data_IF_661263535141
#
_entry.id   IF_661263535141
#
_cell.length_a   1.000
_cell.length_b   1.000
_cell.length_c   1.000
_cell.angle_alpha   90.00
_cell.angle_beta   90.00
_cell.angle_gamma   90.00
#
_symmetry.space_group_name_H-M   'P 1'
#
loop_
_entity.id
_entity.type
_entity.pdbx_description
1 polymer ?
#
# COMPACT_ATOMS: atom_id res chain seq x y z
N UNK A 1 -36.74 -31.80 60.22
CA UNK A 1 -37.37 -32.80 58.83
C UNK A 1 -37.61 -31.60 58.14
N UNK A 2 -36.79 -30.97 57.26
CA UNK A 2 -36.19 -31.11 56.21
C UNK A 2 -37.29 -31.08 55.03
N UNK A 3 -37.53 -30.48 53.70
CA UNK A 3 -36.62 -30.50 52.93
C UNK A 3 -37.11 -29.11 52.05
N UNK A 4 -36.07 -28.50 51.72
CA UNK A 4 -36.30 -27.66 50.29
C UNK A 4 -37.23 -27.50 49.34
N UNK A 5 -37.77 -26.88 48.66
CA UNK A 5 -37.97 -26.70 47.32
C UNK A 5 -37.36 -24.95 46.81
N UNK A 6 -36.71 -24.47 46.34
CA UNK A 6 -36.57 -23.45 45.86
C UNK A 6 -36.73 -23.36 44.04
N UNK A 7 -37.62 -22.23 43.46
CA UNK A 7 -37.91 -21.55 42.55
C UNK A 7 -37.36 -20.76 41.74
N UNK A 8 -35.88 -20.53 41.25
CA UNK A 8 -35.63 -19.50 41.00
C UNK A 8 -35.84 -19.14 39.54
N UNK A 9 -37.00 -18.34 39.11
CA UNK A 9 -37.29 -17.81 37.84
C UNK A 9 -36.27 -17.17 37.02
N UNK A 10 -35.19 -18.23 36.15
CA UNK A 10 -34.13 -17.42 35.41
C UNK A 10 -34.50 -16.09 34.77
N UNK A 11 -33.45 -15.13 35.02
CA UNK A 11 -33.46 -13.85 33.77
C UNK A 11 -32.51 -14.58 32.94
N UNK A 12 -32.92 -14.73 31.64
CA UNK A 12 -32.28 -15.19 31.05
C UNK A 12 -31.46 -14.02 30.18
N UNK A 13 -30.13 -13.60 30.63
CA UNK A 13 -28.76 -12.49 30.17
C UNK A 13 -28.71 -13.22 28.92
N UNK A 14 -28.93 -12.60 27.78
CA UNK A 14 -28.85 -12.54 26.27
C UNK A 14 -27.36 -11.98 26.28
N UNK A 15 -26.24 -12.59 26.88
CA UNK A 15 -24.89 -12.40 26.63
C UNK A 15 -24.59 -12.01 25.02
N UNK A 16 -24.34 -11.26 24.88
CA UNK A 16 -23.20 -11.08 23.59
C UNK A 16 -22.05 -11.35 23.23
N UNK A 17 -21.76 -12.20 22.73
CA UNK A 17 -20.80 -13.09 22.57
C UNK A 17 -18.83 -12.47 22.26
N UNK A 18 -18.12 -12.45 23.47
CA UNK A 18 -17.24 -11.53 23.92
C UNK A 18 -15.91 -11.93 22.78
N UNK A 19 -16.32 -12.74 21.78
CA UNK A 19 -14.66 -13.27 21.09
C UNK A 19 -14.54 -12.20 20.14
N UNK A 20 -15.47 -11.11 19.33
CA UNK A 20 -15.12 -10.71 18.23
C UNK A 20 -13.86 -9.41 19.29
N UNK A 21 -13.93 -8.82 20.10
CA UNK A 21 -12.82 -7.90 20.45
C UNK A 21 -11.66 -8.31 21.19
N UNK A 22 -11.75 -10.04 21.35
CA UNK A 22 -10.49 -10.58 21.52
C UNK A 22 -9.08 -10.28 20.82
N UNK A 23 -9.64 -10.71 19.31
CA UNK A 23 -8.88 -10.62 17.89
C UNK A 23 -8.45 -9.37 17.35
N UNK A 24 -9.35 -8.30 17.99
CA UNK A 24 -8.56 -7.09 17.65
C UNK A 24 -7.24 -6.35 18.23
N UNK A 25 -7.27 -7.39 19.60
CA UNK A 25 -5.92 -6.95 20.47
C UNK A 25 -4.72 -7.54 19.92
N UNK A 26 -5.04 -8.86 19.66
CA UNK A 26 -3.69 -9.44 19.12
C UNK A 26 -2.56 -8.94 17.97
N UNK A 27 -3.77 -7.86 16.89
CA UNK A 27 -3.02 -7.55 15.70
C UNK A 27 -2.63 -6.01 15.81
N UNK A 28 -2.33 -5.36 16.78
CA UNK A 28 -1.91 -4.41 17.06
C UNK A 28 -3.08 -3.44 16.43
N UNK A 29 -1.84 -1.60 16.61
CA UNK A 29 -2.73 -0.82 15.88
C UNK A 29 -2.45 -0.45 14.49
N UNK A 30 -3.20 0.39 14.17
CA UNK A 30 -2.63 0.42 12.81
C UNK A 30 -1.30 1.43 13.22
N UNK A 31 -0.12 1.23 12.02
CA UNK A 31 1.04 1.72 12.23
C UNK A 31 1.29 2.41 11.21
N UNK A 32 0.97 2.48 9.77
CA UNK A 32 1.03 2.65 8.77
C UNK A 32 -0.08 2.92 7.62
N UNK A 33 -0.12 3.97 7.33
CA UNK A 33 -1.19 3.64 6.22
C UNK A 33 -0.92 4.95 4.60
N UNK A 34 -1.21 3.80 3.46
CA UNK A 34 -0.37 4.15 2.07
C UNK A 34 -1.24 4.27 0.92
N UNK A 35 -1.06 4.93 -0.18
CA UNK A 35 -2.21 5.31 -0.61
C UNK A 35 -1.92 4.36 -2.02
N UNK A 36 -2.29 3.51 -2.56
CA UNK A 36 -2.50 3.27 -4.07
C UNK A 36 -2.70 4.11 -4.99
N UNK A 37 -1.86 5.10 -6.01
CA UNK A 37 -2.17 6.18 -6.80
C UNK A 37 -3.04 5.66 -7.93
N UNK A 38 -3.86 6.78 -8.34
CA UNK A 38 -4.85 6.96 -9.34
C UNK A 38 -6.51 5.95 -9.29
N UNK A 39 -6.19 5.05 -7.83
CA UNK A 39 -7.49 3.79 -7.17
C UNK A 39 -7.85 4.48 -5.67
N UNK A 40 -9.03 4.25 -5.12
CA UNK A 40 -9.54 4.27 -4.23
C UNK A 40 -9.03 2.95 -3.56
N UNK A 41 -7.54 2.96 -3.15
CA UNK A 41 -7.41 1.49 -2.42
C UNK A 41 -6.27 1.95 -1.51
N UNK A 42 -5.78 1.32 -0.39
CA UNK A 42 -5.35 1.49 0.64
C UNK A 42 -4.59 0.06 1.28
N UNK A 43 -3.05 0.61 1.43
CA UNK A 43 -2.37 -0.43 1.81
C UNK A 43 -1.97 0.14 3.91
N UNK A 44 -2.66 -0.71 4.44
CA UNK A 44 -3.12 -0.43 6.23
C UNK A 44 -1.95 -1.51 6.91
N UNK A 45 -0.64 -1.20 7.16
CA UNK A 45 0.24 -1.57 8.15
C UNK A 45 -0.43 -1.96 9.77
N UNK A 46 -0.11 -3.03 9.99
CA UNK A 46 -0.82 -3.46 11.56
C UNK A 46 -0.01 -3.85 12.63
N UNK A 47 0.05 -3.58 13.67
CA UNK A 47 1.19 -4.00 14.71
C UNK A 47 2.95 -3.63 13.75
N UNK A 48 3.39 -4.75 13.42
CA UNK A 48 4.52 -4.86 12.66
C UNK A 48 4.58 -5.62 11.75
N UNK A 49 3.90 -6.91 11.54
CA UNK A 49 4.26 -8.05 10.77
C UNK A 49 3.03 -8.48 9.40
N UNK A 50 2.11 -7.55 9.22
CA UNK A 50 0.53 -7.56 8.09
C UNK A 50 0.51 -6.20 7.26
N UNK A 51 0.26 -6.25 5.99
CA UNK A 51 -0.04 -5.02 5.24
C UNK A 51 -1.68 -5.69 4.69
N UNK A 52 -2.66 -4.93 4.86
CA UNK A 52 -3.89 -5.31 4.25
C UNK A 52 -3.78 -4.54 2.94
N UNK A 53 -4.19 -4.92 1.92
CA UNK A 53 -4.16 -4.02 0.76
C UNK A 53 -5.73 -3.88 0.63
N UNK A 54 -6.31 -2.42 0.71
CA UNK A 54 -8.00 -2.58 1.20
C UNK A 54 -8.42 -2.13 -0.48
N UNK A 55 -9.42 -2.49 -0.87
CA UNK A 55 -10.53 -2.09 -1.52
C UNK A 55 -11.61 -0.73 -1.09
N UNK A 56 -11.21 0.19 -1.12
CA UNK A 56 -12.33 1.44 -0.64
C UNK A 56 -13.14 2.02 -1.36
N UNK A 57 -13.59 1.41 -2.11
CA UNK A 57 -14.63 2.11 -3.66
C UNK A 57 -16.09 2.03 -3.42
N UNK A 58 -16.22 0.72 -2.75
CA UNK A 58 -17.49 0.31 -2.19
C UNK A 58 -17.93 1.73 -0.94
N UNK A 59 -16.97 2.05 -0.35
CA UNK A 59 -17.71 3.53 0.96
C UNK A 59 -17.73 4.28 -0.02
N UNK A 60 -17.24 4.66 -1.64
CA UNK A 60 -17.33 6.04 -2.09
C UNK A 60 -19.17 6.08 -2.60
N UNK A 61 -19.94 5.33 -2.50
CA UNK A 61 -21.41 5.24 -2.79
C UNK A 61 -22.17 5.51 -1.58
N UNK A 62 -21.53 5.26 0.11
CA UNK A 62 -21.87 6.19 1.34
C UNK A 62 -21.97 7.41 0.96
N UNK A 63 -22.78 7.95 1.26
CA UNK A 63 -23.31 9.79 1.68
C UNK A 63 -22.18 9.95 2.81
N UNK A 64 -22.12 9.74 4.02
CA UNK A 64 -20.88 10.39 4.75
C UNK A 64 -19.23 10.01 3.97
N UNK A 65 -19.51 9.61 3.42
CA UNK A 65 -18.12 8.84 2.97
C UNK A 65 -17.63 9.96 1.09
N UNK A 66 -18.59 10.27 0.73
CA UNK A 66 -18.77 10.29 -0.72
C UNK A 66 -17.58 11.34 -0.88
N UNK A 67 -17.47 11.89 -0.23
CA UNK A 67 -16.22 13.12 -0.10
C UNK A 67 -14.93 12.82 -0.64
N UNK A 68 -14.44 11.44 -0.25
CA UNK A 68 -13.34 10.77 -0.67
C UNK A 68 -13.30 10.40 -1.66
N UNK A 69 -14.11 10.17 -2.96
CA UNK A 69 -14.30 10.94 -4.55
C UNK A 69 -13.50 11.70 -4.66
N UNK A 70 -12.83 12.52 -3.85
CA UNK A 70 -11.82 13.83 -4.42
C UNK A 70 -10.65 13.24 -4.32
N UNK A 71 -9.66 12.89 -5.13
CA UNK A 71 -8.40 12.10 -5.28
C UNK A 71 -7.74 12.93 -4.18
N UNK A 72 -7.75 14.38 -4.22
CA UNK A 72 -6.53 15.07 -3.66
C UNK A 72 -6.61 14.41 -2.32
N UNK A 73 -8.33 14.69 -2.04
CA UNK A 73 -8.63 14.25 -0.54
C UNK A 73 -8.25 12.93 -0.11
N UNK A 74 -8.55 11.81 -0.65
CA UNK A 74 -8.20 10.35 -0.50
C UNK A 74 -6.83 10.25 -0.53
N UNK A 75 -6.00 11.02 -1.13
CA UNK A 75 -4.35 10.74 -0.68
C UNK A 75 -4.35 11.47 0.45
N UNK A 76 -4.52 11.96 1.10
CA UNK A 76 -3.83 12.93 2.25
C UNK A 76 -4.72 12.34 3.93
N UNK A 77 -5.04 10.55 3.80
CA UNK A 77 -5.40 9.97 4.80
C UNK A 77 -3.98 9.69 5.84
N UNK A 78 -4.38 9.63 6.74
CA UNK A 78 -3.27 10.19 8.11
C UNK A 78 -4.10 8.61 9.08
N UNK A 79 -2.68 7.81 10.04
CA UNK A 79 -3.05 7.51 11.00
C UNK A 79 -3.89 8.14 12.00
N UNK A 80 -4.66 8.34 12.50
CA UNK A 80 -5.61 8.51 13.74
C UNK A 80 -4.23 8.43 14.81
N UNK A 81 -4.44 9.47 16.18
CA UNK A 81 -3.81 8.85 17.44
C UNK A 81 -4.43 7.65 18.20
N UNK A 82 -3.13 7.06 18.42
CA UNK A 82 -3.38 5.56 18.99
C UNK A 82 -3.86 4.27 18.23
N UNK A 83 -3.94 4.55 16.66
CA UNK A 83 -3.97 3.26 15.68
C UNK A 83 -4.96 2.84 15.40
N UNK A 84 -6.07 3.26 16.11
CA UNK A 84 -7.22 2.72 16.08
C UNK A 84 -8.12 3.34 14.31
N UNK A 85 -8.05 4.20 14.03
CA UNK A 85 -8.04 4.92 13.01
C UNK A 85 -7.18 5.59 11.79
N UNK A 86 -8.23 5.39 10.73
CA UNK A 86 -7.80 6.29 9.64
C UNK A 86 -8.29 7.81 9.56
N UNK A 87 -8.19 8.61 9.44
CA UNK A 87 -8.67 9.70 9.39
C UNK A 87 -8.24 10.42 7.64
N UNK A 88 -9.03 11.23 7.45
CA UNK A 88 -9.22 12.07 6.05
C UNK A 88 -9.26 13.51 6.15
N UNK A 89 -8.80 14.40 6.35
CA UNK A 89 -9.61 16.04 6.15
C UNK A 89 -10.82 16.18 5.64
N UNK A 90 -11.31 16.78 6.47
CA UNK A 90 -12.69 16.93 6.63
C UNK A 90 -13.87 16.00 7.06
N UNK A 91 -13.22 14.87 8.40
CA UNK A 91 -13.62 14.37 9.18
C UNK A 91 -14.05 13.26 8.66
N UNK A 92 -13.84 12.28 7.90
CA UNK A 92 -14.27 11.18 7.48
C UNK A 92 -12.75 10.29 7.97
N UNK A 93 -13.56 9.14 8.91
CA UNK A 93 -12.62 8.18 9.83
C UNK A 93 -13.40 6.63 9.34
N UNK A 94 -12.19 6.06 9.79
CA UNK A 94 -12.87 4.71 9.36
C UNK A 94 -11.72 3.82 10.57
N UNK A 95 -12.58 3.29 11.58
CA UNK A 95 -12.01 2.35 12.28
C UNK A 95 -11.48 0.93 11.80
N UNK A 96 -10.34 0.68 12.71
CA UNK A 96 -9.62 -1.07 12.92
C UNK A 96 -10.97 -2.05 12.25
N UNK A 97 -11.35 -2.35 13.31
CA UNK A 97 -12.99 -3.13 12.89
C UNK A 97 -13.47 -2.84 11.38
N UNK A 98 -13.64 -1.47 10.97
CA UNK A 98 -14.80 -2.19 9.31
C UNK A 98 -13.66 -1.98 8.69
N UNK A 99 -11.87 -1.82 8.78
CA UNK A 99 -10.99 -1.77 7.53
C UNK A 99 -10.60 -3.38 7.52
N UNK A 100 -11.19 -4.25 8.46
CA UNK A 100 -10.71 -6.01 8.51
C UNK A 100 -12.04 -6.06 8.00
N UNK A 101 -12.43 -7.16 7.26
CA UNK A 101 -13.57 -7.68 6.73
C UNK A 101 -13.94 -8.43 7.93
N UNK A 102 -14.60 -8.22 9.03
CA UNK A 102 -14.98 -9.11 10.30
C UNK A 102 -16.29 -9.41 9.94
N UNK A 103 -16.62 -10.30 9.87
CA UNK A 103 -18.20 -10.51 10.57
C UNK A 103 -18.93 -9.37 11.24
N UNK A 104 -20.04 -8.68 10.16
CA UNK A 104 -20.23 -7.57 11.23
C UNK A 104 -19.80 -6.59 11.13
N UNK A 105 -18.91 -5.92 10.32
CA UNK A 105 -18.08 -4.84 9.99
C UNK A 105 -19.12 -4.11 9.25
N UNK A 106 -19.21 -2.59 10.06
CA UNK A 106 -19.70 -1.60 9.89
C UNK A 106 -20.03 -1.30 8.46
N UNK A 107 -18.70 -1.04 7.77
CA UNK A 107 -18.42 -0.20 6.75
C UNK A 107 -18.18 -1.60 5.28
N UNK A 108 -18.48 -1.50 4.07
CA UNK A 108 -18.09 -1.85 3.06
C UNK A 108 -16.83 -1.36 2.58
N UNK A 109 -15.62 -1.98 3.15
CA UNK A 109 -14.69 -2.35 2.80
C UNK A 109 -13.65 -3.45 2.17
N UNK A 110 -13.23 -3.47 1.29
CA UNK A 110 -12.72 -5.01 0.67
C UNK A 110 -11.38 -5.29 1.05
N UNK A 111 -10.79 -6.48 1.57
CA UNK A 111 -9.43 -6.77 1.29
C UNK A 111 -9.55 -7.68 0.05
N UNK A 112 -8.03 -6.90 -0.46
CA UNK A 112 -8.20 -7.61 -1.77
C UNK A 112 -6.50 -8.37 -1.64
N UNK A 113 -5.68 -8.15 -0.59
CA UNK A 113 -4.75 -9.08 -0.19
C UNK A 113 -3.81 -8.91 1.06
N UNK A 114 -3.48 -9.64 1.58
CA UNK A 114 -2.73 -9.76 3.20
C UNK A 114 -0.87 -10.02 3.00
N UNK A 115 -0.26 -9.15 2.73
CA UNK A 115 1.58 -9.31 2.86
C UNK A 115 2.13 -9.06 3.66
N UNK A 116 3.26 -9.97 4.32
CA UNK A 116 4.44 -9.68 5.06
C UNK A 116 4.90 -7.92 5.27
N UNK A 117 4.47 -7.17 6.40
CA UNK A 117 4.29 -6.04 5.91
C UNK A 117 6.66 -5.95 5.64
N UNK A 118 7.41 -6.69 5.61
CA UNK A 118 8.34 -6.28 5.09
C UNK A 118 8.42 -6.66 3.28
N UNK A 119 7.36 -7.03 2.99
CA UNK A 119 7.23 -7.10 1.41
C UNK A 119 6.28 -6.18 0.84
N UNK A 120 5.57 -5.13 1.63
CA UNK A 120 4.71 -3.88 1.36
C UNK A 120 5.40 -3.44 0.32
N UNK A 121 4.48 -2.73 -0.57
CA UNK A 121 5.34 -1.80 -1.59
C UNK A 121 6.23 -2.23 -2.23
N UNK A 122 6.44 -3.58 -2.58
CA UNK A 122 7.58 -4.19 -3.57
C UNK A 122 6.57 -5.03 -5.03
N UNK A 123 5.70 -4.20 -5.92
CA UNK A 123 4.98 -5.26 -7.14
C UNK A 123 5.73 -5.82 -7.36
N UNK A 124 7.05 -5.53 -7.97
CA UNK A 124 7.62 -6.42 -8.71
C UNK A 124 8.48 -7.58 -8.06
N UNK A 125 8.64 -7.37 -6.32
CA UNK A 125 8.97 -8.66 -5.96
C UNK A 125 8.48 -10.45 -6.21
N UNK A 126 7.43 -10.20 -6.29
CA UNK A 126 7.09 -11.89 -6.42
C UNK A 126 7.26 -12.23 -7.90
N UNK A 127 7.90 -11.54 -9.14
CA UNK A 127 8.34 -11.91 -10.39
C UNK A 127 9.74 -12.00 -10.48
N UNK A 128 10.37 -10.80 -9.33
CA UNK A 128 11.85 -11.02 -9.45
C UNK A 128 12.01 -12.58 -8.50
N UNK A 129 11.67 -12.86 -7.80
CA UNK A 129 11.83 -14.18 -6.80
C UNK A 129 11.75 -15.61 -7.76
N UNK A 130 10.66 -15.31 -8.76
CA UNK A 130 10.98 -16.64 -10.05
C UNK A 130 11.32 -16.61 -11.25
N UNK A 131 12.54 -15.34 -11.26
CA UNK A 131 13.32 -15.31 -12.75
C UNK A 131 14.39 -15.32 -12.20
N UNK A 132 14.65 -16.42 -13.27
CA UNK A 132 15.85 -16.86 -13.66
C UNK A 132 17.09 -16.24 -14.83
N UNK A 133 18.16 -16.65 -14.64
CA UNK A 133 18.93 -16.68 -13.37
C UNK A 133 18.59 -15.87 -12.21
N UNK A 134 18.62 -16.64 -11.12
CA UNK A 134 17.87 -16.19 -9.95
C UNK A 134 18.77 -14.91 -9.55
N UNK A 135 17.92 -13.34 -9.62
CA UNK A 135 19.08 -12.39 -9.73
C UNK A 135 19.07 -12.24 -8.26
N UNK A 136 20.43 -11.79 -7.49
CA UNK A 136 20.22 -12.07 -6.28
C UNK A 136 19.56 -10.86 -5.75
N UNK A 137 18.80 -10.95 -4.82
CA UNK A 137 17.78 -10.35 -4.08
C UNK A 137 18.50 -9.99 -3.13
N UNK A 138 18.95 -8.27 -2.93
CA UNK A 138 20.14 -8.33 -1.92
C UNK A 138 19.15 -8.22 -0.69
N UNK A 139 19.69 -8.41 -0.03
CA UNK A 139 18.96 -8.66 1.26
C UNK A 139 19.01 -7.04 1.82
N UNK A 140 17.88 -6.91 3.17
CA UNK A 140 17.80 -5.25 3.20
C UNK A 140 17.98 -4.90 4.38
N UNK A 141 18.72 -3.42 4.62
CA UNK A 141 18.02 -2.40 4.08
C UNK A 141 18.86 -2.28 3.00
N UNK A 142 18.45 -1.43 1.42
CA UNK A 142 19.18 -1.37 0.47
C UNK A 142 19.81 0.38 0.39
N UNK A 143 21.11 0.74 0.24
CA UNK A 143 21.66 1.38 0.47
C UNK A 143 21.12 2.50 -0.75
N UNK A 144 21.21 3.40 -1.09
CA UNK A 144 21.11 4.47 -1.57
C UNK A 144 21.42 4.50 -2.77
N UNK A 145 23.21 4.57 -2.53
CA UNK A 145 24.18 4.20 -3.80
C UNK A 145 24.25 3.11 -4.58
N UNK A 146 23.24 2.01 -4.06
CA UNK A 146 22.80 0.77 -5.31
C UNK A 146 21.30 1.35 -6.06
N UNK A 147 20.85 2.04 -5.44
CA UNK A 147 19.76 2.66 -6.27
C UNK A 147 20.24 3.27 -7.28
N UNK A 148 20.97 4.38 -7.10
CA UNK A 148 21.35 5.88 -7.72
C UNK A 148 22.24 4.90 -9.37
N UNK A 149 22.90 3.73 -8.69
CA UNK A 149 23.85 2.52 -9.70
C UNK A 149 23.26 1.97 -10.75
N UNK A 150 21.79 1.42 -10.23
CA UNK A 150 20.68 0.72 -11.26
C UNK A 150 20.55 1.32 -11.79
N UNK A 151 19.18 2.60 -11.26
CA UNK A 151 18.49 3.15 -12.32
C UNK A 151 19.18 4.71 -12.80
N UNK A 152 20.43 4.27 -12.67
CA UNK A 152 21.26 5.59 -13.09
C UNK A 152 20.96 7.46 -12.76
N UNK A 153 20.71 7.35 -11.56
CA UNK A 153 20.60 8.23 -10.78
C UNK A 153 21.13 9.31 -10.52
N UNK A 154 21.24 10.81 -10.85
CA UNK A 154 21.74 11.78 -9.79
C UNK A 154 21.92 11.72 -8.43
N UNK A 155 22.71 11.91 -7.21
CA UNK A 155 21.89 12.31 -6.00
C UNK A 155 21.03 12.78 -5.86
N UNK A 156 20.66 13.96 -6.59
CA UNK A 156 19.66 15.56 -6.52
C UNK A 156 18.65 14.70 -6.95
N UNK A 157 18.87 13.72 -8.11
CA UNK A 157 17.37 13.10 -8.32
C UNK A 157 17.05 12.11 -7.26
N UNK A 158 18.07 11.39 -6.71
CA UNK A 158 17.03 10.70 -5.66
C UNK A 158 16.32 11.33 -4.61
N UNK A 159 17.13 12.05 -4.47
CA UNK A 159 16.77 13.27 -3.22
C UNK A 159 15.15 13.55 -3.46
N UNK A 160 14.93 13.72 -4.86
CA UNK A 160 13.85 14.07 -5.02
C UNK A 160 12.86 13.54 -5.30
N UNK A 161 13.37 12.25 -5.50
CA UNK A 161 12.38 10.43 -5.28
C UNK A 161 12.15 10.70 -4.07
N UNK A 162 12.53 10.44 -3.13
CA UNK A 162 12.54 10.09 -1.63
C UNK A 162 11.47 11.51 -1.42
N UNK A 163 11.58 12.48 -1.53
CA UNK A 163 10.99 13.79 -1.01
C UNK A 163 9.46 13.63 -1.52
N UNK A 164 9.44 12.85 -2.99
CA UNK A 164 8.14 12.96 -3.54
C UNK A 164 7.03 12.42 -3.35
N UNK A 165 7.27 11.38 -2.07
CA UNK A 165 6.54 10.39 -1.84
C UNK A 165 6.57 10.38 -0.14
N UNK A 166 5.11 10.92 0.86
CA UNK A 166 5.37 10.53 2.25
C UNK A 166 5.18 9.04 3.01
N UNK A 167 6.69 8.47 2.22
CA UNK A 167 7.08 7.37 3.06
C UNK A 167 7.77 7.44 3.57
N UNK A 168 8.72 6.14 4.67
CA UNK A 168 9.64 6.40 4.86
C UNK A 168 10.68 5.78 3.67
N UNK A 169 11.81 6.36 3.64
CA UNK A 169 12.96 6.24 2.86
C UNK A 169 12.95 4.49 2.35
N UNK A 170 13.26 3.75 3.52
CA UNK A 170 13.40 2.20 3.13
C UNK A 170 12.52 1.99 2.72
N UNK A 171 11.08 1.67 3.01
CA UNK A 171 10.28 0.92 2.06
C UNK A 171 10.73 1.03 0.34
N UNK A 172 10.90 2.20 -0.16
CA UNK A 172 10.90 3.17 -1.48
C UNK A 172 11.96 3.26 -2.03
N UNK A 173 13.47 3.04 -1.21
CA UNK A 173 14.53 2.20 -1.45
C UNK A 173 14.57 0.67 -2.02
N UNK A 174 13.52 -0.19 -1.37
CA UNK A 174 13.50 -1.61 -1.38
C UNK A 174 12.66 -1.55 -2.97
N UNK A 175 11.93 -0.60 -2.79
CA UNK A 175 11.02 -0.38 -3.80
C UNK A 175 11.70 -0.53 -5.35
N UNK A 176 12.50 0.80 -5.56
CA UNK A 176 12.69 1.82 -6.07
C UNK A 176 14.71 0.73 -6.80
N UNK A 177 14.50 -0.21 -5.54
CA UNK A 177 15.81 -1.37 -6.19
C UNK A 177 14.75 -2.63 -6.97
N UNK A 178 14.49 -3.00 -6.31
CA UNK A 178 13.60 -4.17 -7.15
C UNK A 178 13.09 -3.62 -8.43
N UNK A 179 12.68 -2.48 -9.10
CA UNK A 179 12.56 -1.61 -10.55
C UNK A 179 13.99 -1.60 -10.98
N UNK A 180 15.32 -1.47 -10.41
CA UNK A 180 16.53 -1.12 -11.27
C UNK A 180 16.81 -2.37 -11.64
N UNK A 181 16.69 -3.47 -10.97
CA UNK A 181 16.91 -5.11 -10.89
C UNK A 181 16.49 -5.42 -12.34
N UNK A 182 15.00 -5.39 -12.10
CA UNK A 182 13.67 -5.53 -13.16
C UNK A 182 14.43 -5.33 -14.44
N UNK A 183 14.43 -3.56 -14.66
CA UNK A 183 15.49 -2.79 -15.84
C UNK A 183 16.73 -3.54 -16.27
N UNK A 184 17.49 -3.89 -15.58
CA UNK A 184 19.09 -4.24 -15.91
C UNK A 184 18.47 -5.81 -16.61
N UNK A 185 17.30 -6.47 -15.92
CA UNK A 185 17.56 -8.20 -16.28
C UNK A 185 16.76 -8.30 -17.89
N UNK A 186 16.45 -6.66 -17.98
CA UNK A 186 15.38 -6.39 -19.60
C UNK A 186 16.14 -5.48 -20.54
N UNK A 187 16.89 -5.10 -19.84
CA UNK A 187 17.54 -3.70 -21.16
C UNK A 187 19.04 -3.30 -20.40
N UNK A 188 20.01 -3.37 -21.56
CA UNK A 188 21.35 -2.99 -21.57
C UNK A 188 21.77 -1.91 -20.62
N UNK A 189 22.21 -1.92 -19.70
CA UNK A 189 23.05 -0.90 -18.83
C UNK A 189 23.19 0.46 -19.27
N UNK A 190 23.84 0.39 -20.91
CA UNK A 190 23.87 1.21 -21.48
C UNK A 190 22.78 2.29 -21.98
N UNK A 191 21.47 1.36 -21.84
CA UNK A 191 20.58 1.94 -22.47
C UNK A 191 19.62 2.69 -21.30
N UNK A 192 19.75 2.19 -19.73
CA UNK A 192 18.81 2.62 -18.60
C UNK A 192 18.81 3.95 -18.44
N UNK A 193 19.90 4.93 -18.81
CA UNK A 193 20.04 6.61 -18.72
C UNK A 193 19.21 7.27 -19.05
N UNK A 194 19.58 6.40 -20.52
CA UNK A 194 18.47 7.10 -21.95
C UNK A 194 16.67 6.94 -21.66
N UNK A 195 16.46 5.08 -21.34
CA UNK A 195 15.19 5.03 -21.31
C UNK A 195 14.50 5.53 -19.83
N UNK A 196 15.24 5.90 -18.87
CA UNK A 196 15.14 6.76 -17.54
C UNK A 196 14.30 8.19 -18.16
N UNK A 197 14.87 9.03 -19.31
CA UNK A 197 14.46 9.95 -19.58
C UNK A 197 13.96 10.60 -20.54
N UNK A 198 13.37 9.97 -22.02
CA UNK A 198 13.19 9.66 -23.02
C UNK A 198 11.76 9.69 -22.63
N UNK A 199 11.19 9.74 -23.58
CA UNK A 199 9.09 9.92 -23.38
C UNK A 199 8.93 8.66 -23.36
N UNK A 200 8.48 8.34 -22.24
CA UNK A 200 7.56 7.33 -21.60
C UNK A 200 6.22 7.19 -21.95
N UNK A 201 5.69 6.66 -23.00
CA UNK A 201 4.23 6.88 -23.91
C UNK A 201 3.52 6.31 -22.86
N UNK A 202 4.06 5.20 -22.05
CA UNK A 202 2.67 4.98 -21.25
C UNK A 202 2.37 6.17 -19.83
N UNK A 203 3.02 6.49 -19.37
CA UNK A 203 2.93 7.80 -18.31
C UNK A 203 2.25 9.04 -19.52
N UNK A 204 2.17 9.00 -20.71
CA UNK A 204 1.75 10.30 -21.69
C UNK A 204 0.66 9.13 -21.74
N UNK A 205 0.16 8.54 -21.73
CA UNK A 205 -1.10 7.72 -22.31
C UNK A 205 -2.30 8.48 -21.39
N UNK A 206 -1.20 7.98 -20.38
CA UNK A 206 -2.25 7.58 -19.04
C UNK A 206 -2.26 9.12 -18.14
N UNK A 207 -1.62 10.04 -18.36
CA UNK A 207 -1.52 11.50 -18.27
C UNK A 207 -1.03 12.47 -19.03
N UNK A 208 -2.13 12.65 -20.03
CA UNK A 208 -1.60 13.21 -21.23
C UNK A 208 -1.50 14.73 -21.00
N UNK A 209 -2.07 15.32 -19.80
CA UNK A 209 -2.24 16.40 -19.14
C UNK A 209 -0.93 17.30 -18.29
N UNK A 210 -0.32 15.81 -17.89
CA UNK A 210 0.75 15.82 -16.67
C UNK A 210 2.12 15.52 -17.40
N UNK A 211 2.65 16.81 -18.19
CA UNK A 211 3.97 16.52 -18.80
C UNK A 211 5.44 16.17 -17.84
N UNK A 212 5.22 16.36 -16.62
CA UNK A 212 6.27 16.24 -15.68
C UNK A 212 5.83 14.38 -15.45
N UNK A 213 4.76 13.70 -15.99
CA UNK A 213 4.76 12.49 -16.08
C UNK A 213 5.35 11.58 -17.06
N UNK A 214 5.36 12.56 -18.31
CA UNK A 214 6.21 11.79 -19.59
C UNK A 214 7.36 11.14 -19.91
N UNK A 215 8.04 10.57 -18.69
CA UNK A 215 9.33 10.39 -18.01
C UNK A 215 9.12 8.87 -17.25
N UNK A 216 9.78 8.34 -17.37
CA UNK A 216 10.27 6.72 -16.08
C UNK A 216 10.94 7.81 -15.07
N UNK A 217 11.89 8.47 -14.86
CA UNK A 217 12.54 9.45 -14.08
C UNK A 217 11.23 10.74 -13.96
N UNK A 218 10.70 11.69 -14.33
CA UNK A 218 9.37 12.42 -13.47
C UNK A 218 8.31 11.49 -13.17
N UNK A 219 8.06 10.24 -13.44
CA UNK A 219 7.27 9.36 -12.43
C UNK A 219 7.79 8.77 -11.49
N UNK A 220 9.31 8.60 -11.50
CA UNK A 220 9.18 8.60 -9.75
C UNK A 220 9.27 9.83 -9.23
N UNK A 221 10.15 10.73 -9.57
CA UNK A 221 10.27 12.23 -8.91
C UNK A 221 8.87 12.56 -8.66
N UNK A 222 7.96 12.44 -9.24
CA UNK A 222 6.95 12.97 -8.81
C UNK A 222 5.60 11.70 -7.68
N UNK A 223 6.27 10.95 -7.49
CA UNK A 223 5.69 9.83 -6.52
C UNK A 223 4.61 8.97 -7.43
N UNK A 224 4.83 8.67 -8.64
CA UNK A 224 3.92 7.69 -9.42
C UNK A 224 5.08 6.71 -10.09
N UNK A 225 5.56 6.14 -9.15
CA UNK A 225 6.25 4.65 -10.01
C UNK A 225 5.54 3.40 -10.08
N UNK A 226 4.20 3.87 -10.13
CA UNK A 226 3.24 2.50 -10.82
C UNK A 226 3.33 2.85 -11.99
N UNK A 227 3.47 3.86 -12.60
CA UNK A 227 3.17 4.39 -13.86
C UNK A 227 4.37 3.31 -14.98
N UNK A 228 5.13 2.98 -14.05
CA UNK A 228 6.43 2.15 -14.59
C UNK A 228 6.27 0.82 -14.13
N UNK A 229 5.71 0.71 -13.10
CA UNK A 229 5.72 -0.51 -12.47
C UNK A 229 4.71 -1.73 -13.37
N UNK A 230 3.85 -0.79 -13.56
CA UNK A 230 2.40 -1.69 -14.36
C UNK A 230 3.17 -2.22 -15.60
N UNK A 231 3.30 -1.02 -16.16
CA UNK A 231 3.99 -1.98 -17.69
C UNK A 231 5.23 -2.60 -17.72
N UNK A 232 6.37 -2.64 -16.58
CA UNK A 232 7.03 -3.79 -16.31
C UNK A 232 6.18 -5.16 -15.86
N UNK A 233 5.16 -5.01 -14.82
CA UNK A 233 4.58 -6.02 -14.60
C UNK A 233 3.63 -7.00 -15.85
N UNK A 234 3.42 -6.22 -17.09
CA UNK A 234 2.92 -6.90 -17.89
C UNK A 234 3.86 -7.47 -18.84
N UNK A 235 5.36 -7.58 -18.58
CA UNK A 235 6.27 -7.37 -19.58
C UNK A 235 6.66 -9.14 -18.93
N UNK A 236 6.53 -9.02 -17.68
CA UNK A 236 6.40 -9.87 -16.51
C UNK A 236 6.20 -11.23 -17.04
N UNK A 237 4.55 -11.07 -16.96
CA UNK A 237 3.35 -11.76 -17.23
C UNK A 237 3.44 -12.47 -18.56
N UNK A 238 3.44 -11.88 -19.18
CA UNK A 238 3.51 -11.80 -21.19
C UNK A 238 2.01 -11.61 -21.21
N UNK A 239 1.31 -10.52 -20.71
CA UNK A 239 0.16 -10.01 -20.50
C UNK A 239 0.03 -8.73 -21.57
#
# INVERSE_FOLDING_TARGET
MDVDARSRGAKVRCSIPVEAATQTSALGGITEVLVEPGVHQLWVTLGHEQTYRLDLQPLLDIETHRTLRLTTLFARVQVGPGGQHLIWPGGVQLDLPSLLEKPGAQLPARTLAVVPARHRYRPLLPYLLHQQPATYLRPTPIEPVTVQRLLRLRTSELDQVLRGVPVPAEPLLNRLYDLGVFLTSHFAEDHLYALMRRPWRYGEQQCPRQPLLHTMLGCLQNGRPDLIERPCMLIATGE
#
